data_IF_565189193813
#
_entry.id   IF_565189193813
#
_cell.length_a   1.000
_cell.length_b   1.000
_cell.length_c   1.000
_cell.angle_alpha   90.00
_cell.angle_beta   90.00
_cell.angle_gamma   90.00
#
_symmetry.space_group_name_H-M   'P 1'
#
loop_
_entity.id
_entity.type
_entity.pdbx_description
1 polymer ?
#
# COMPACT_ATOMS: atom_id res chain seq x y z
N UNK A 1 -0.94 -8.16 -25.45
CA UNK A 1 -0.74 -6.59 -24.61
C UNK A 1 0.51 -7.10 -23.64
N UNK A 2 1.55 -6.18 -24.43
CA UNK A 2 2.94 -6.03 -23.47
C UNK A 2 2.80 -5.57 -22.20
N UNK A 3 2.33 -6.51 -21.04
CA UNK A 3 2.83 -6.34 -19.98
C UNK A 3 4.42 -5.48 -19.68
N UNK A 4 4.39 -4.29 -19.67
CA UNK A 4 5.58 -3.18 -19.76
C UNK A 4 5.56 -3.53 -17.93
N UNK A 5 6.82 -4.15 -17.65
CA UNK A 5 6.73 -4.67 -16.28
C UNK A 5 7.66 -3.63 -15.55
N UNK A 6 7.38 -2.45 -15.83
CA UNK A 6 8.10 -1.16 -14.53
C UNK A 6 8.19 -2.11 -13.44
N UNK A 7 9.07 -2.02 -13.11
CA UNK A 7 9.44 -1.69 -11.11
C UNK A 7 9.70 -0.65 -10.51
N UNK A 8 9.33 -0.35 -9.63
CA UNK A 8 9.28 0.91 -8.71
C UNK A 8 9.70 0.40 -7.28
N UNK A 9 10.66 1.08 -7.02
CA UNK A 9 11.22 1.50 -5.50
C UNK A 9 11.12 2.68 -4.72
N UNK A 10 10.87 2.69 -3.68
CA UNK A 10 11.48 3.82 -2.52
C UNK A 10 12.77 3.73 -2.15
N UNK A 11 13.68 5.16 -2.56
CA UNK A 11 15.01 4.76 -1.88
C UNK A 11 15.03 5.93 -1.49
N UNK A 12 15.97 5.85 0.16
CA UNK A 12 16.10 6.82 0.56
C UNK A 12 17.38 7.22 0.83
N UNK A 13 18.10 8.60 0.79
CA UNK A 13 19.25 8.61 0.92
C UNK A 13 19.57 10.31 1.89
N UNK A 14 19.82 10.32 2.75
CA UNK A 14 19.96 10.86 3.79
C UNK A 14 18.57 11.18 4.55
N UNK A 15 18.19 12.32 4.33
CA UNK A 15 16.46 12.87 4.88
C UNK A 15 15.89 12.77 3.25
N UNK A 16 16.27 12.76 2.12
CA UNK A 16 15.47 13.13 0.73
C UNK A 16 14.77 11.24 0.65
N UNK A 17 13.55 11.29 0.00
CA UNK A 17 13.32 10.28 -0.72
C UNK A 17 12.56 10.54 -2.07
N UNK A 18 13.82 9.09 -2.87
CA UNK A 18 12.95 9.09 -4.13
C UNK A 18 12.30 8.18 -4.60
N UNK A 19 11.75 8.07 -5.86
CA UNK A 19 11.27 7.13 -6.29
C UNK A 19 11.98 6.81 -7.22
N UNK A 20 12.86 5.87 -7.79
CA UNK A 20 13.57 5.00 -8.73
C UNK A 20 12.89 3.79 -9.43
N UNK A 21 12.36 3.99 -10.60
CA UNK A 21 11.66 3.12 -11.72
C UNK A 21 12.46 2.79 -13.06
N UNK A 22 12.15 2.15 -13.82
CA UNK A 22 12.17 1.39 -14.85
C UNK A 22 11.35 1.66 -16.06
N UNK A 23 12.00 2.24 -16.77
CA UNK A 23 10.95 2.54 -18.09
C UNK A 23 11.09 1.59 -19.60
N UNK A 24 10.31 1.03 -20.10
CA UNK A 24 10.65 0.62 -21.54
C UNK A 24 9.62 0.77 -22.17
N UNK A 25 10.00 2.07 -23.00
CA UNK A 25 9.40 2.68 -24.05
C UNK A 25 10.01 2.95 -25.88
N UNK A 26 9.22 2.22 -26.77
CA UNK A 26 9.11 2.06 -28.22
C UNK A 26 11.00 1.28 -28.03
N UNK A 27 10.60 0.37 -27.36
CA UNK A 27 12.51 -0.53 -27.12
C UNK A 27 13.29 -0.20 -26.50
N UNK A 28 13.35 1.41 -25.69
CA UNK A 28 14.50 1.67 -25.36
C UNK A 28 14.32 0.98 -23.98
N UNK A 29 15.00 0.63 -23.01
CA UNK A 29 14.59 0.40 -22.08
C UNK A 29 15.26 2.02 -21.17
N UNK A 30 15.07 2.39 -19.74
CA UNK A 30 15.78 3.10 -18.64
C UNK A 30 15.56 3.58 -17.60
N UNK A 31 16.24 3.64 -16.81
CA UNK A 31 16.26 3.73 -15.16
C UNK A 31 15.98 5.36 -15.27
N UNK A 32 15.29 5.24 -14.47
CA UNK A 32 14.67 6.86 -13.97
C UNK A 32 14.78 7.21 -12.63
N UNK A 33 14.61 8.57 -11.85
CA UNK A 33 14.39 8.49 -10.52
C UNK A 33 13.48 9.80 -10.00
N UNK A 34 13.14 10.43 -9.45
CA UNK A 34 12.23 11.49 -9.42
C UNK A 34 12.61 11.86 -7.51
N UNK A 35 12.44 12.58 -7.19
CA UNK A 35 11.68 13.28 -5.68
C UNK A 35 10.31 13.84 -5.18
N UNK A 36 9.51 13.54 -6.89
CA UNK A 36 8.36 14.38 -7.16
C UNK A 36 8.00 16.09 -7.20
N UNK A 37 9.58 16.35 -7.17
CA UNK A 37 9.86 17.79 -7.93
C UNK A 37 10.58 17.93 -9.40
N UNK A 38 11.69 17.16 -9.22
CA UNK A 38 12.61 16.67 -10.32
C UNK A 38 12.96 15.39 -11.03
N UNK A 39 13.10 15.21 -12.10
CA UNK A 39 12.92 14.39 -13.04
C UNK A 39 14.15 13.92 -13.01
N UNK A 40 15.04 12.36 -12.94
CA UNK A 40 16.51 12.04 -13.90
C UNK A 40 16.29 11.44 -14.43
N UNK A 41 16.76 10.76 -15.85
CA UNK A 41 16.79 9.43 -16.40
C UNK A 41 18.14 9.09 -16.94
N UNK A 42 18.67 7.88 -16.87
CA UNK A 42 19.44 7.61 -18.08
C UNK A 42 19.55 8.23 -19.01
N UNK A 43 20.58 8.16 -20.34
CA UNK A 43 20.56 8.31 -21.11
C UNK A 43 19.65 7.22 -22.49
N UNK A 44 19.21 7.56 -23.41
CA UNK A 44 18.60 6.28 -24.25
C UNK A 44 19.29 5.79 -25.58
N UNK A 45 20.82 6.39 -25.77
CA UNK A 45 21.55 6.28 -26.69
C UNK A 45 21.96 4.21 -26.33
N UNK A 46 22.18 4.12 -27.78
CA UNK A 46 22.66 2.02 -27.48
C UNK A 46 23.54 2.38 -26.68
N UNK A 47 24.68 2.98 -27.05
CA UNK A 47 25.88 2.87 -25.92
C UNK A 47 25.32 3.21 -23.86
N UNK A 48 24.91 4.01 -24.07
CA UNK A 48 24.39 4.30 -22.33
C UNK A 48 24.31 2.93 -21.77
N UNK A 49 23.06 2.20 -22.71
CA UNK A 49 22.46 0.98 -22.25
C UNK A 49 23.34 -0.14 -22.40
N UNK A 50 24.76 -0.29 -23.58
CA UNK A 50 25.60 -1.29 -23.58
C UNK A 50 26.03 -1.40 -22.30
N UNK A 51 26.71 0.24 -21.86
CA UNK A 51 27.52 0.60 -20.42
C UNK A 51 26.57 -0.14 -19.27
N UNK A 52 24.89 0.68 -19.05
CA UNK A 52 24.25 -0.36 -18.08
C UNK A 52 24.45 -1.61 -17.99
N UNK A 53 24.16 -2.52 -18.84
CA UNK A 53 24.68 -3.89 -18.96
C UNK A 53 25.60 -4.43 -18.29
N UNK A 54 26.94 -3.79 -19.48
CA UNK A 54 28.30 -4.27 -18.28
C UNK A 54 28.39 -3.49 -17.04
N UNK A 55 28.04 -2.76 -16.92
CA UNK A 55 27.95 -2.01 -15.17
C UNK A 55 27.68 -3.14 -14.30
N UNK A 56 26.20 -3.48 -14.74
CA UNK A 56 25.72 -4.55 -13.80
C UNK A 56 26.18 -6.30 -14.44
N UNK A 57 27.13 -5.85 -15.63
CA UNK A 57 27.42 -7.80 -16.12
C UNK A 57 25.99 -8.33 -16.21
N UNK A 58 25.14 -8.30 -17.02
CA UNK A 58 23.72 -8.65 -16.84
C UNK A 58 23.46 -9.07 -18.59
N UNK A 59 23.12 -9.85 -18.64
CA UNK A 59 22.42 -10.50 -20.04
C UNK A 59 21.73 -9.87 -20.51
N UNK A 60 20.51 -9.63 -19.72
CA UNK A 60 19.12 -8.96 -20.29
C UNK A 60 18.72 -8.06 -19.75
N UNK A 61 17.59 -7.15 -19.90
CA UNK A 61 16.97 -6.11 -19.27
C UNK A 61 16.19 -6.27 -18.01
N UNK A 62 15.63 -8.26 -18.06
CA UNK A 62 15.01 -8.24 -16.95
C UNK A 62 15.85 -8.78 -15.88
N UNK A 63 17.19 -9.76 -16.22
CA UNK A 63 18.17 -9.32 -15.23
C UNK A 63 18.72 -7.98 -14.29
N UNK A 64 18.41 -6.88 -15.28
CA UNK A 64 18.90 -5.74 -14.65
C UNK A 64 17.20 -5.27 -13.76
N UNK A 65 16.44 -5.63 -14.21
CA UNK A 65 14.82 -4.93 -13.36
C UNK A 65 15.08 -6.09 -12.05
N UNK A 66 15.22 -7.25 -12.14
CA UNK A 66 15.47 -8.62 -10.92
C UNK A 66 16.42 -7.74 -9.86
N UNK A 67 17.51 -7.44 -10.48
CA UNK A 67 19.25 -6.68 -9.65
C UNK A 67 18.34 -5.70 -8.80
N UNK A 68 18.15 -4.81 -9.30
CA UNK A 68 17.58 -3.52 -9.15
C UNK A 68 16.40 -3.68 -8.35
N UNK A 69 15.44 -4.74 -8.07
CA UNK A 69 14.57 -4.94 -6.92
C UNK A 69 15.07 -5.40 -6.08
N UNK A 70 15.82 -6.29 -6.43
CA UNK A 70 16.41 -6.86 -5.01
C UNK A 70 17.15 -6.12 -4.39
N UNK A 71 18.22 -5.13 -4.64
CA UNK A 71 19.11 -4.17 -4.22
C UNK A 71 17.81 -3.20 -3.27
N UNK A 72 16.75 -2.79 -3.96
CA UNK A 72 15.91 -1.96 -3.50
C UNK A 72 15.51 -2.17 -2.56
N UNK A 73 14.95 -3.97 -2.61
CA UNK A 73 14.21 -4.77 -1.06
C UNK A 73 15.21 -4.90 0.19
N UNK A 74 16.66 -5.06 -0.43
CA UNK A 74 17.48 -5.13 0.77
C UNK A 74 18.19 -3.70 1.36
N UNK A 75 17.56 -2.70 0.49
CA UNK A 75 18.37 -1.47 1.18
C UNK A 75 19.95 -0.99 0.80
N UNK A 76 20.18 -1.72 -0.62
CA UNK A 76 21.36 -1.67 -0.93
C UNK A 76 21.76 -0.21 -2.13
N UNK A 77 20.94 0.40 -1.88
CA UNK A 77 20.72 1.48 -3.14
C UNK A 77 20.61 2.85 -2.16
N UNK A 78 21.63 3.63 -2.93
CA UNK A 78 21.86 5.11 -2.45
C UNK A 78 21.86 5.97 -3.48
N UNK A 79 22.05 7.31 -3.61
CA UNK A 79 21.53 7.98 -4.37
C UNK A 79 22.10 9.21 -4.03
N UNK A 80 22.56 9.82 -5.14
CA UNK A 80 23.82 10.89 -4.94
C UNK A 80 23.21 12.08 -6.02
N UNK A 81 22.86 12.89 -5.26
CA UNK A 81 22.36 14.21 -6.51
C UNK A 81 23.34 15.12 -6.36
N UNK A 82 23.51 15.92 -7.54
CA UNK A 82 24.45 16.59 -7.76
C UNK A 82 23.55 17.70 -8.59
N UNK A 83 24.41 19.38 -8.52
CA UNK A 83 23.69 20.32 -9.25
C UNK A 83 22.99 20.01 -11.11
N UNK A 84 23.78 18.80 -11.26
CA UNK A 84 23.53 19.29 -13.19
C UNK A 84 22.57 17.63 -13.21
N UNK A 85 22.94 16.54 -12.43
CA UNK A 85 22.50 15.29 -12.10
C UNK A 85 22.22 14.50 -10.97
N UNK A 86 22.19 13.30 -11.59
CA UNK A 86 22.10 12.27 -10.15
C UNK A 86 23.54 11.07 -10.37
N UNK A 87 23.57 9.76 -9.52
CA UNK A 87 24.25 9.09 -9.68
C UNK A 87 23.27 8.00 -8.67
N UNK A 88 22.92 6.82 -9.51
CA UNK A 88 22.06 5.99 -8.61
C UNK A 88 23.62 4.69 -8.23
N UNK A 89 23.90 4.38 -7.10
CA UNK A 89 24.65 3.53 -6.53
C UNK A 89 23.67 2.12 -6.35
N UNK A 90 24.17 0.80 -6.43
CA UNK A 90 23.55 -0.32 -6.39
C UNK A 90 24.73 -0.95 -5.78
N UNK A 91 24.52 -1.23 -4.17
CA UNK A 91 25.60 -2.26 -3.64
C UNK A 91 26.17 -0.99 -2.88
N UNK A 92 26.38 -1.87 -2.02
CA UNK A 92 27.19 -0.72 -0.37
C UNK A 92 28.97 -1.29 -0.53
N UNK A 93 29.39 -2.03 -1.33
CA UNK A 93 30.66 -2.10 -1.72
C UNK A 93 31.41 -1.10 -2.71
N UNK A 94 33.11 -0.75 -2.40
CA UNK A 94 33.53 0.48 -3.13
C UNK A 94 33.61 -0.12 -4.50
N UNK A 95 33.46 -1.22 -5.46
CA UNK A 95 33.09 -1.44 -6.56
C UNK A 95 31.56 -1.43 -7.13
N UNK A 96 30.75 -1.35 -6.11
CA UNK A 96 29.55 -1.23 -6.30
C UNK A 96 29.04 -0.22 -7.86
N UNK A 97 27.92 -0.81 -8.79
CA UNK A 97 27.41 -0.49 -9.99
C UNK A 97 26.70 0.70 -9.86
N UNK A 98 27.42 1.67 -10.56
CA UNK A 98 27.30 3.00 -10.31
C UNK A 98 26.35 3.49 -12.24
N UNK A 99 25.20 3.98 -12.05
CA UNK A 99 24.09 4.83 -13.24
C UNK A 99 24.44 5.98 -13.35
N UNK A 100 24.70 7.08 -13.97
CA UNK A 100 24.72 8.18 -14.26
C UNK A 100 23.23 8.41 -14.71
N UNK A 101 22.60 9.54 -14.12
CA UNK A 101 21.30 9.73 -14.42
C UNK A 101 21.40 11.36 -14.38
N UNK A 102 20.79 11.91 -15.82
CA UNK A 102 20.87 13.51 -16.33
C UNK A 102 19.22 14.11 -16.18
N UNK A 103 19.18 15.43 -15.28
CA UNK A 103 18.64 15.98 -14.99
C UNK A 103 17.21 15.89 -16.39
N UNK A 104 15.87 15.62 -16.14
CA UNK A 104 14.94 16.23 -17.32
C UNK A 104 14.77 17.96 -17.13
N UNK A 105 14.73 18.42 -18.24
CA UNK A 105 14.17 20.20 -17.85
C UNK A 105 12.78 20.13 -18.94
N UNK A 106 12.11 21.38 -18.52
CA UNK A 106 10.90 21.50 -19.05
C UNK A 106 9.83 20.81 -19.00
N UNK A 107 8.96 21.03 -20.06
CA UNK A 107 7.86 20.28 -20.51
C UNK A 107 8.38 18.52 -20.34
N UNK A 108 9.37 18.18 -20.34
CA UNK A 108 9.49 16.67 -20.55
C UNK A 108 9.74 15.75 -19.43
N UNK A 109 10.06 16.73 -18.35
CA UNK A 109 10.03 16.11 -17.20
C UNK A 109 8.60 15.98 -16.31
N UNK A 110 7.92 17.38 -16.54
CA UNK A 110 6.26 17.45 -16.07
C UNK A 110 5.67 16.39 -16.83
N UNK A 111 5.71 16.23 -17.93
CA UNK A 111 5.24 14.49 -18.42
C UNK A 111 5.61 13.63 -18.35
N UNK A 112 6.78 13.01 -18.26
CA UNK A 112 7.47 12.08 -17.35
C UNK A 112 6.76 11.78 -16.43
N UNK A 113 6.93 12.80 -15.52
CA UNK A 113 6.07 12.64 -13.95
C UNK A 113 4.67 12.52 -13.50
N UNK A 114 3.61 12.68 -14.39
CA UNK A 114 2.56 12.58 -15.21
C UNK A 114 2.13 11.18 -15.41
N UNK A 115 2.74 10.95 -16.92
CA UNK A 115 2.70 9.84 -16.51
C UNK A 115 3.00 8.53 -15.96
N UNK A 116 3.90 8.79 -15.06
CA UNK A 116 4.64 8.21 -13.82
C UNK A 116 3.38 7.64 -12.81
N UNK A 117 2.79 8.91 -12.40
CA UNK A 117 2.02 9.05 -11.56
C UNK A 117 0.34 8.20 -11.95
N UNK A 118 -0.25 8.70 -13.01
CA UNK A 118 -0.71 8.15 -13.57
C UNK A 118 -1.03 6.34 -13.67
N UNK A 119 0.53 6.09 -14.22
CA UNK A 119 0.73 4.61 -14.22
C UNK A 119 0.33 3.87 -13.08
N UNK A 120 1.15 4.43 -11.63
CA UNK A 120 1.41 4.17 -10.09
C UNK A 120 -0.22 4.15 -9.89
N UNK A 121 -1.07 5.64 -9.75
CA UNK A 121 -2.34 4.87 -9.74
C UNK A 121 -2.88 4.20 -10.59
N UNK A 122 -3.20 3.81 -11.59
CA UNK A 122 -3.86 2.52 -12.30
C UNK A 122 -2.99 1.41 -11.80
N UNK A 123 -2.49 1.22 -11.23
CA UNK A 123 -1.69 -0.44 -10.96
C UNK A 123 -2.28 -0.16 -9.66
N UNK A 124 -2.25 0.89 -8.55
CA UNK A 124 -2.99 0.29 -7.43
C UNK A 124 -4.32 0.19 -7.59
N UNK A 125 -5.41 0.81 -8.67
CA UNK A 125 -6.63 0.75 -8.59
C UNK A 125 -6.83 -1.28 -9.44
N UNK A 126 -5.88 -1.40 -9.81
CA UNK A 126 -6.06 -2.94 -10.51
C UNK A 126 -5.63 -3.71 -8.89
N UNK A 127 -4.58 -4.03 -8.00
CA UNK A 127 -4.38 -4.85 -7.65
C UNK A 127 -5.64 -4.42 -6.16
N UNK A 128 -5.94 -2.79 -5.88
CA UNK A 128 -7.06 -3.35 -5.00
C UNK A 128 -8.67 -3.88 -5.62
N UNK A 129 -8.60 -4.40 -6.72
CA UNK A 129 -9.97 -4.95 -7.79
C UNK A 129 -9.17 -6.57 -7.41
N UNK A 130 -7.92 -6.89 -7.86
CA UNK A 130 -7.80 -8.74 -7.74
C UNK A 130 -7.67 -8.95 -5.77
N UNK A 131 -7.53 -8.04 -4.88
CA UNK A 131 -7.84 -8.28 -3.32
C UNK A 131 -8.61 -7.73 -3.27
N UNK A 132 -9.81 -7.14 -3.61
CA UNK A 132 -11.38 -7.28 -3.16
C UNK A 132 -12.50 -8.69 -3.63
N UNK A 133 -11.33 -9.23 -4.62
CA UNK A 133 -11.93 -10.63 -4.70
C UNK A 133 -11.46 -11.58 -3.90
N UNK A 134 -10.79 -11.14 -3.53
CA UNK A 134 -10.70 -12.47 -1.59
C UNK A 134 -11.09 -11.49 -0.94
N UNK A 135 -12.36 -11.67 -0.69
CA UNK A 135 -13.14 -11.70 1.08
C UNK A 135 -12.43 -12.65 1.80
N UNK A 136 -12.00 -12.31 3.06
CA UNK A 136 -11.11 -13.02 3.95
C UNK A 136 -12.54 -14.05 4.21
N UNK A 137 -11.75 -15.79 4.46
CA UNK A 137 -13.34 -16.55 4.45
C UNK A 137 -13.41 -16.08 5.98
N UNK A 138 -14.69 -16.22 6.26
CA UNK A 138 -15.40 -15.79 7.56
C UNK A 138 -15.12 -17.17 8.29
N UNK A 139 -13.94 -16.70 9.12
CA UNK A 139 -13.91 -17.98 10.09
C UNK A 139 -15.16 -17.91 11.28
N UNK A 140 -15.58 -19.00 10.76
CA UNK A 140 -16.48 -19.61 11.58
C UNK A 140 -15.50 -20.46 12.64
N UNK A 141 -14.76 -19.14 13.67
CA UNK A 141 -14.33 -20.35 14.44
C UNK A 141 -15.51 -20.16 15.37
N UNK A 142 -16.24 -21.48 15.27
CA UNK A 142 -16.66 -22.43 16.45
C UNK A 142 -15.28 -22.92 17.36
N UNK A 143 -15.14 -21.77 18.63
CA UNK A 143 -14.55 -22.38 19.46
C UNK A 143 -15.72 -23.15 20.27
N UNK A 144 -15.67 -24.94 20.95
CA UNK A 144 -16.09 -25.01 21.54
C UNK A 144 -15.97 -24.28 22.87
N UNK A 145 -16.28 -23.41 23.03
CA UNK A 145 -16.38 -23.22 24.62
C UNK A 145 -16.47 -24.30 25.57
N UNK A 146 -15.40 -24.92 25.74
CA UNK A 146 -15.26 -25.85 27.31
C UNK A 146 -15.81 -25.17 28.07
N UNK A 147 -17.72 -24.58 28.25
CA UNK A 147 -18.36 -24.39 29.66
C UNK A 147 -18.71 -25.53 30.45
N UNK A 148 -17.29 -25.91 31.16
CA UNK A 148 -18.19 -26.51 32.49
C UNK A 148 -19.01 -26.50 33.00
N UNK A 149 -20.25 -26.96 32.96
CA UNK A 149 -21.69 -26.29 33.70
C UNK A 149 -21.43 -26.84 35.33
N UNK A 150 -20.70 -25.72 36.09
CA UNK A 150 -20.48 -26.03 37.56
C UNK A 150 -22.27 -26.43 38.08
N UNK A 151 -22.05 -27.90 38.32
CA UNK A 151 -23.03 -28.77 38.45
C UNK A 151 -23.43 -28.34 40.35
N UNK A 152 -24.53 -27.22 40.09
CA UNK A 152 -25.69 -27.12 41.17
C UNK A 152 -26.46 -28.68 41.71
N UNK A 153 -26.05 -29.09 42.46
CA UNK A 153 -26.83 -30.63 42.94
C UNK A 153 -27.96 -30.30 43.46
N UNK A 154 -29.20 -30.57 43.15
CA UNK A 154 -30.51 -30.46 43.47
C UNK A 154 -31.49 -30.83 42.46
N UNK A 155 -32.43 -32.03 42.35
CA UNK A 155 -33.27 -32.95 41.49
C UNK A 155 -34.23 -32.51 42.07
N UNK A 156 -35.74 -32.49 41.60
CA UNK A 156 -35.77 -33.10 39.93
C UNK A 156 -36.51 -31.85 39.42
N UNK A 157 -37.11 -32.28 37.85
CA UNK A 157 -38.27 -31.72 36.98
C UNK A 157 -39.25 -30.78 37.50
N UNK A 158 -39.28 -30.25 36.13
CA UNK A 158 -40.73 -30.25 35.14
C UNK A 158 -40.09 -28.87 34.07
N UNK A 159 -40.71 -29.52 32.59
CA UNK A 159 -40.60 -28.54 32.02
C UNK A 159 -41.80 -26.86 32.12
N UNK A 160 -40.94 -26.03 31.76
CA UNK A 160 -41.81 -24.43 31.69
C UNK A 160 -41.06 -24.15 30.45
N UNK A 161 -42.34 -23.57 29.78
CA UNK A 161 -42.43 -23.48 28.54
C UNK A 161 -41.69 -22.31 28.01
N UNK A 162 -41.02 -22.32 26.89
CA UNK A 162 -40.28 -20.87 26.08
C UNK A 162 -40.80 -19.74 26.55
N UNK A 163 -40.65 -18.85 27.41
CA UNK A 163 -41.89 -17.51 27.50
C UNK A 163 -41.18 -16.68 25.91
N UNK A 164 -42.29 -16.26 25.01
CA UNK A 164 -41.78 -15.14 23.93
C UNK A 164 -41.84 -13.85 24.84
N UNK A 165 -40.63 -13.50 24.17
CA UNK A 165 -39.73 -12.52 24.09
C UNK A 165 -40.87 -10.95 23.39
N UNK A 166 -40.80 -9.90 25.10
CA UNK A 166 -41.80 -8.86 24.30
C UNK A 166 -41.11 -8.36 23.27
N UNK A 167 -41.74 -8.02 22.09
CA UNK A 167 -41.38 -6.86 21.13
C UNK A 167 -40.39 -5.34 21.69
N UNK A 168 -39.64 -5.81 21.23
CA UNK A 168 -38.42 -4.41 21.52
C UNK A 168 -37.69 -4.97 22.57
N UNK A 169 -37.23 -6.03 23.14
CA UNK A 169 -35.99 -6.45 23.83
C UNK A 169 -34.72 -6.46 22.57
N UNK A 170 -33.71 -5.60 23.97
CA UNK A 170 -32.19 -6.07 22.79
C UNK A 170 -31.86 -6.98 22.48
N UNK A 171 -32.12 -8.04 21.47
CA UNK A 171 -31.54 -9.21 20.71
C UNK A 171 -30.12 -9.38 20.88
N UNK A 172 -29.13 -8.00 21.18
CA UNK A 172 -27.53 -8.27 21.26
C UNK A 172 -27.39 -8.05 22.48
N UNK A 173 -27.81 -7.13 23.92
CA UNK A 173 -27.92 -7.69 25.19
C UNK A 173 -29.20 -7.71 26.02
N UNK A 174 -29.36 -9.39 26.20
CA UNK A 174 -30.85 -9.62 27.00
C UNK A 174 -30.54 -8.76 28.26
N UNK A 175 -31.37 -7.95 28.61
CA UNK A 175 -31.50 -7.63 29.90
C UNK A 175 -31.03 -5.96 30.83
N UNK A 176 -30.43 -5.92 29.23
CA UNK A 176 -29.94 -4.12 29.13
C UNK A 176 -31.55 -3.52 29.10
N UNK A 177 -31.73 -2.53 30.09
CA UNK A 177 -32.68 -1.40 30.07
C UNK A 177 -32.44 -0.28 28.63
N UNK A 178 -33.41 -0.09 28.16
CA UNK A 178 -33.21 1.07 27.33
C UNK A 178 -33.48 2.28 28.53
N UNK A 179 -32.48 3.43 28.11
CA UNK A 179 -32.31 4.61 28.18
C UNK A 179 -33.68 5.06 28.21
N UNK A 180 -34.97 5.43 28.96
CA UNK A 180 -35.75 6.32 28.53
C UNK A 180 -35.48 7.86 27.78
N UNK A 181 -36.45 8.54 27.25
CA UNK A 181 -36.48 9.41 26.29
C UNK A 181 -36.56 10.73 27.50
N UNK A 182 -35.94 11.49 27.60
CA UNK A 182 -36.35 12.63 28.41
C UNK A 182 -37.47 13.36 27.90
N UNK A 183 -38.55 13.21 28.90
CA UNK A 183 -39.75 14.15 28.19
C UNK A 183 -39.92 15.17 28.58
N UNK A 184 -40.28 16.69 27.61
CA UNK A 184 -39.95 17.87 28.23
C UNK A 184 -40.91 18.35 29.79
N UNK A 185 -39.75 19.58 30.16
CA UNK A 185 -40.88 20.12 31.23
C UNK A 185 -41.85 20.96 30.98
N UNK A 186 -43.05 20.81 31.29
CA UNK A 186 -44.21 21.91 30.84
C UNK A 186 -44.19 22.54 32.05
N UNK A 187 -44.12 24.02 31.39
CA UNK A 187 -44.34 25.71 32.59
C UNK A 187 -45.92 25.83 32.98
N UNK A 188 -46.20 26.12 33.95
CA UNK A 188 -47.65 26.95 34.39
C UNK A 188 -47.41 27.95 33.97
N UNK A 189 -48.41 28.09 32.97
CA UNK A 189 -48.63 30.12 32.92
C UNK A 189 -49.79 30.39 33.56
N UNK A 190 -48.74 30.85 34.61
CA UNK A 190 -49.54 31.96 35.66
C UNK A 190 -50.39 33.14 34.92
N UNK A 191 -51.52 32.69 35.00
CA UNK A 191 -52.48 33.54 35.00
C UNK A 191 -52.37 35.13 35.48
N UNK A 192 -52.24 36.48 34.70
CA UNK A 192 -52.28 37.54 35.71
C UNK A 192 -53.54 38.02 35.33
N UNK A 193 -54.12 38.30 36.87
CA UNK A 193 -55.02 39.56 36.98
C UNK A 193 -54.96 40.28 38.28
#
# INVERSE_FOLDING_TARGET
MDTSRSFYCTVLDKQSKFICYTRLKDGTFRICLTDAADVWSSDSSEDSLQHLRRTFSLKSTEESIMRLRSSCSSGDVSVLVQDSGAELVVGSDPGAPRVTLSRLEGPRAAEELKELLFEMADRLTRVQDETSAASPPKNQLRRPADFNPRQQNGSPSSSLPVKRRLPGACLINPGAKKKLQATGVAFDDADED
#
